data_IF_559311554890
#
_entry.id   IF_559311554890
#
_cell.length_a   1.000
_cell.length_b   1.000
_cell.length_c   1.000
_cell.angle_alpha   90.00
_cell.angle_beta   90.00
_cell.angle_gamma   90.00
#
_symmetry.space_group_name_H-M   'P 1'
#
loop_
_entity.id
_entity.type
_entity.pdbx_description
1 polymer ?
#
# COMPACT_ATOMS: atom_id res chain seq x y z
N UNK A 1 22.92 -59.68 12.31
CA UNK A 1 23.83 -58.09 12.26
C UNK A 1 23.72 -57.42 10.90
N UNK A 2 22.79 -56.67 10.85
CA UNK A 2 22.45 -55.81 9.66
C UNK A 2 23.40 -54.89 9.10
N UNK A 3 22.78 -54.19 7.64
CA UNK A 3 23.50 -52.62 8.07
C UNK A 3 22.63 -51.93 6.25
N UNK A 4 21.35 -51.74 6.15
CA UNK A 4 21.07 -51.04 5.51
C UNK A 4 21.72 -49.34 4.86
N UNK A 5 21.22 -49.12 3.99
CA UNK A 5 21.17 -47.98 3.54
C UNK A 5 20.64 -47.09 2.01
N UNK A 6 19.30 -47.02 2.74
CA UNK A 6 18.16 -46.21 1.67
C UNK A 6 18.55 -44.82 1.83
N UNK A 7 18.98 -44.05 0.98
CA UNK A 7 19.26 -42.40 1.27
C UNK A 7 17.39 -41.93 1.32
N UNK A 8 16.93 -41.21 1.94
CA UNK A 8 15.92 -40.54 2.53
C UNK A 8 16.39 -38.64 3.56
N UNK A 9 16.82 -38.19 1.97
CA UNK A 9 16.97 -36.79 2.25
C UNK A 9 15.61 -35.96 3.17
N UNK A 10 15.43 -35.74 4.19
CA UNK A 10 14.76 -35.14 4.68
C UNK A 10 14.71 -33.91 4.59
N UNK A 11 13.52 -33.41 3.57
CA UNK A 11 13.84 -31.52 3.27
C UNK A 11 13.24 -31.45 4.72
N UNK A 12 13.58 -30.23 5.16
CA UNK A 12 13.37 -29.32 6.02
C UNK A 12 12.07 -28.25 5.82
N UNK A 13 10.63 -28.83 6.49
CA UNK A 13 10.24 -28.05 6.30
C UNK A 13 10.35 -26.65 7.16
N UNK A 14 11.25 -25.22 6.50
CA UNK A 14 11.19 -23.66 7.32
C UNK A 14 9.99 -23.49 7.48
N UNK A 15 9.48 -23.45 8.71
CA UNK A 15 8.27 -23.02 9.35
C UNK A 15 8.43 -21.29 9.11
N UNK A 16 7.71 -20.48 8.61
CA UNK A 16 7.97 -19.19 8.93
C UNK A 16 7.91 -18.76 10.47
N UNK A 17 8.08 -17.75 11.28
CA UNK A 17 8.43 -17.02 12.17
C UNK A 17 7.20 -17.26 12.76
N UNK A 18 6.99 -17.59 14.23
CA UNK A 18 5.75 -18.15 14.90
C UNK A 18 5.16 -16.35 15.40
N UNK A 19 5.25 -15.17 14.47
CA UNK A 19 5.46 -13.82 15.39
C UNK A 19 3.75 -13.22 15.34
N UNK A 20 2.78 -14.32 14.39
CA UNK A 20 1.62 -13.60 13.39
C UNK A 20 0.34 -14.64 13.91
N UNK A 21 0.83 -15.34 14.71
CA UNK A 21 -0.38 -16.69 15.11
C UNK A 21 -1.62 -16.28 15.58
N UNK A 22 -1.98 -14.69 15.51
CA UNK A 22 -2.76 -14.46 16.10
C UNK A 22 -3.92 -13.56 15.27
N UNK A 23 -4.06 -13.93 14.12
CA UNK A 23 -4.67 -12.83 13.32
C UNK A 23 -5.96 -14.00 12.85
N UNK A 24 -7.26 -13.90 13.12
CA UNK A 24 -8.56 -14.84 12.89
C UNK A 24 -8.34 -14.96 11.11
N UNK A 25 -8.59 -16.73 10.90
CA UNK A 25 -8.60 -16.91 9.21
C UNK A 25 -9.94 -16.98 9.19
N UNK A 26 -9.80 -15.69 8.70
CA UNK A 26 -11.27 -15.09 7.71
C UNK A 26 -11.25 -15.68 6.62
N UNK A 27 -12.50 -16.65 6.27
CA UNK A 27 -12.75 -17.06 4.88
C UNK A 27 -13.12 -15.51 3.61
N UNK A 28 -12.37 -15.08 2.98
CA UNK A 28 -12.00 -14.68 1.65
C UNK A 28 -11.02 -15.17 0.51
N UNK A 29 -11.79 -16.20 -0.09
CA UNK A 29 -10.60 -16.90 -1.24
C UNK A 29 -10.76 -15.85 -1.91
N UNK A 30 -9.51 -14.88 -2.11
CA UNK A 30 -9.29 -13.53 -3.00
C UNK A 30 -8.12 -14.93 -3.90
N UNK A 31 -8.02 -15.09 -5.04
CA UNK A 31 -7.24 -15.73 -5.96
C UNK A 31 -6.10 -14.46 -5.57
N UNK A 32 -4.18 -15.03 -4.67
CA UNK A 32 -3.44 -13.65 -4.75
C UNK A 32 -3.26 -13.49 -6.20
N UNK A 33 -2.80 -11.99 -6.00
CA UNK A 33 -2.22 -10.97 -7.75
C UNK A 33 -1.15 -11.00 -7.00
N UNK A 34 0.51 -11.78 -7.70
CA UNK A 34 1.42 -11.47 -7.32
C UNK A 34 2.41 -10.02 -8.56
N UNK A 35 1.41 -10.06 -9.26
CA UNK A 35 1.74 -8.49 -10.31
C UNK A 35 1.27 -7.41 -9.21
N UNK A 36 0.40 -7.32 -8.81
CA UNK A 36 -0.20 -6.64 -8.13
C UNK A 36 0.52 -6.10 -6.87
N UNK A 37 0.46 -7.37 -5.78
CA UNK A 37 1.09 -7.29 -5.00
C UNK A 37 2.79 -6.77 -4.55
N UNK A 38 3.63 -6.92 -5.81
CA UNK A 38 5.25 -6.91 -6.33
C UNK A 38 4.86 -5.11 -6.72
N UNK A 39 4.17 -4.88 -7.45
CA UNK A 39 3.89 -3.49 -7.59
C UNK A 39 3.49 -2.51 -6.92
N UNK A 40 2.68 -2.57 -5.91
CA UNK A 40 2.63 -2.19 -4.60
C UNK A 40 3.59 -2.00 -3.45
N UNK A 41 4.17 -3.53 -2.95
CA UNK A 41 5.21 -3.51 -2.53
C UNK A 41 6.51 -2.96 -3.34
N UNK A 42 6.98 -2.95 -4.02
CA UNK A 42 8.19 -1.66 -4.52
C UNK A 42 7.80 0.04 -4.74
N UNK A 43 6.46 0.20 -4.34
CA UNK A 43 5.68 1.70 -4.53
C UNK A 43 6.65 2.09 -2.76
N UNK A 44 5.73 1.07 -2.13
CA UNK A 44 6.01 1.23 -0.72
C UNK A 44 7.05 1.45 -0.04
N UNK A 45 8.09 -0.14 -0.25
CA UNK A 45 9.24 -0.12 -0.26
C UNK A 45 10.38 1.20 -0.53
N UNK A 46 9.87 2.14 -2.32
CA UNK A 46 10.64 3.08 -2.36
C UNK A 46 10.16 4.27 -1.28
N UNK A 47 8.87 4.43 -1.10
CA UNK A 47 8.29 6.07 -0.22
C UNK A 47 9.08 5.08 1.00
N UNK A 48 9.07 4.31 1.33
CA UNK A 48 9.64 4.35 3.15
C UNK A 48 11.10 4.72 3.27
N UNK A 49 12.18 4.11 1.67
CA UNK A 49 13.29 4.26 1.97
C UNK A 49 13.26 6.24 1.89
N UNK A 50 12.49 6.72 0.49
CA UNK A 50 12.74 7.94 0.97
C UNK A 50 12.26 9.22 2.09
N UNK A 51 11.00 8.16 2.85
CA UNK A 51 11.22 8.73 4.51
C UNK A 51 11.91 8.54 4.86
N UNK A 52 12.71 7.61 5.14
CA UNK A 52 14.39 7.20 6.00
C UNK A 52 15.60 8.34 5.65
N UNK A 53 15.18 8.57 4.51
CA UNK A 53 16.58 9.86 3.78
C UNK A 53 15.78 10.58 4.50
N UNK A 54 14.95 11.16 4.64
CA UNK A 54 14.37 12.50 4.46
C UNK A 54 14.85 12.94 6.52
N UNK A 55 14.45 11.81 7.03
CA UNK A 55 14.71 11.67 8.72
C UNK A 55 16.08 11.73 8.89
N UNK A 56 16.81 11.48 7.80
CA UNK A 56 18.14 11.03 8.22
C UNK A 56 18.84 12.24 7.45
N UNK A 57 18.16 13.46 6.60
CA UNK A 57 18.65 14.34 6.04
C UNK A 57 18.41 15.40 7.17
N UNK A 58 17.25 15.10 8.01
CA UNK A 58 16.88 16.27 9.00
C UNK A 58 18.14 16.06 10.70
N UNK A 59 18.40 14.82 10.65
CA UNK A 59 19.19 13.98 11.89
C UNK A 59 20.72 14.60 11.50
N UNK A 60 21.31 15.19 10.58
CA UNK A 60 22.53 15.40 9.85
C UNK A 60 22.66 17.11 9.88
N UNK A 61 21.14 17.70 9.54
CA UNK A 61 20.77 19.13 9.82
C UNK A 61 20.94 19.25 11.18
N UNK A 62 19.93 18.90 12.11
CA UNK A 62 20.14 19.29 13.76
C UNK A 62 22.08 18.56 14.32
N UNK A 63 22.32 17.62 13.86
CA UNK A 63 23.62 17.85 14.06
C UNK A 63 24.76 18.35 14.38
N UNK A 64 24.64 19.26 12.89
CA UNK A 64 25.43 19.95 12.18
C UNK A 64 25.29 21.48 12.98
N UNK A 65 23.94 21.84 13.18
CA UNK A 65 23.53 22.79 14.10
C UNK A 65 23.90 23.07 16.11
N UNK A 66 24.28 21.02 16.09
CA UNK A 66 24.40 20.86 17.43
C UNK A 66 26.20 21.29 17.43
N UNK A 67 27.03 20.91 16.57
CA UNK A 67 28.71 21.56 16.15
C UNK A 67 28.50 22.48 16.40
N UNK A 68 27.98 23.72 15.83
CA UNK A 68 28.18 24.78 15.57
C UNK A 68 27.74 26.25 16.51
N UNK A 69 26.47 25.32 17.38
CA UNK A 69 26.04 26.07 18.56
C UNK A 69 26.95 25.93 19.49
N UNK A 70 27.87 24.86 20.09
CA UNK A 70 28.59 25.05 20.93
C UNK A 70 30.02 26.08 21.15
N UNK A 71 29.67 26.75 20.27
CA UNK A 71 30.23 28.63 20.44
C UNK A 71 30.21 29.50 21.59
N UNK A 72 28.41 29.12 21.39
CA UNK A 72 27.54 30.12 21.78
C UNK A 72 26.18 29.71 22.99
N UNK A 73 26.55 30.38 24.25
CA UNK A 73 26.64 29.88 25.90
C UNK A 73 24.91 30.02 25.95
N UNK A 74 23.61 29.24 25.86
CA UNK A 74 22.57 28.60 26.10
C UNK A 74 22.20 27.54 26.34
N UNK A 75 22.12 27.27 27.62
CA UNK A 75 22.35 25.80 28.10
C UNK A 75 20.90 24.72 28.01
N UNK A 76 20.08 25.29 27.90
CA UNK A 76 18.53 24.91 27.88
C UNK A 76 18.29 24.52 26.19
N UNK A 77 18.80 25.10 25.56
CA UNK A 77 19.28 25.22 23.66
C UNK A 77 19.36 23.79 23.34
N UNK A 78 20.39 23.65 24.06
CA UNK A 78 21.07 22.42 23.54
C UNK A 78 20.79 21.10 24.50
N UNK A 79 19.77 21.08 25.44
CA UNK A 79 18.97 20.02 26.09
C UNK A 79 17.89 19.66 25.10
N UNK A 80 17.47 20.55 24.35
CA UNK A 80 15.96 20.75 23.30
C UNK A 80 16.37 20.10 22.05
N UNK A 81 17.79 20.50 21.63
CA UNK A 81 18.27 20.10 20.75
C UNK A 81 18.86 18.48 20.59
N UNK A 82 19.11 17.87 22.20
CA UNK A 82 20.04 16.94 21.91
C UNK A 82 18.91 15.93 21.98
N UNK A 83 17.80 16.21 23.06
CA UNK A 83 16.06 15.52 22.57
C UNK A 83 15.48 15.71 21.21
N UNK A 84 15.68 16.75 20.22
CA UNK A 84 15.05 16.46 19.28
C UNK A 84 16.20 15.02 18.49
N UNK A 85 17.58 15.78 19.29
CA UNK A 85 18.41 14.45 17.44
C UNK A 85 17.46 13.09 17.96
N UNK A 86 17.67 13.22 19.70
CA UNK A 86 17.39 11.43 20.30
C UNK A 86 16.29 11.05 19.67
N UNK A 87 15.38 12.26 19.50
CA UNK A 87 14.15 11.74 18.91
C UNK A 87 14.35 11.12 17.24
N UNK A 88 14.49 11.83 16.75
CA UNK A 88 14.59 11.73 14.64
C UNK A 88 15.55 10.13 14.90
N UNK A 89 16.42 10.11 15.80
CA UNK A 89 17.53 8.72 15.81
C UNK A 89 17.19 7.41 16.35
N UNK A 90 15.65 7.83 17.13
CA UNK A 90 14.51 6.73 17.55
C UNK A 90 13.83 6.14 16.19
N UNK A 91 13.44 7.52 15.65
CA UNK A 91 12.34 7.39 14.77
C UNK A 91 12.80 6.68 13.57
N UNK A 92 13.92 6.95 13.27
CA UNK A 92 15.16 6.59 11.94
C UNK A 92 15.06 4.48 12.14
N UNK A 93 15.51 4.32 13.47
CA UNK A 93 15.83 3.08 13.95
C UNK A 93 14.22 2.34 13.71
N UNK A 94 12.67 2.50 13.76
CA UNK A 94 11.82 2.43 13.76
C UNK A 94 11.63 2.27 12.32
N UNK A 95 11.79 3.15 11.59
CA UNK A 95 11.45 3.61 9.89
C UNK A 95 12.43 1.66 9.33
N UNK A 96 13.76 1.76 9.58
CA UNK A 96 14.34 1.05 9.31
C UNK A 96 13.80 -0.77 10.07
N UNK A 97 12.97 -1.06 10.85
CA UNK A 97 12.91 -1.78 11.03
C UNK A 97 11.68 -2.21 10.36
N UNK A 98 10.35 -1.21 10.69
CA UNK A 98 9.21 -0.87 9.33
C UNK A 98 10.04 -1.70 8.18
N UNK A 99 11.12 -1.15 7.55
CA UNK A 99 11.27 -1.48 6.27
C UNK A 99 11.93 -2.70 6.12
N UNK A 100 12.54 -3.38 7.00
CA UNK A 100 12.59 -5.05 7.45
C UNK A 100 11.43 -6.00 7.10
N UNK A 101 10.72 -5.50 8.45
CA UNK A 101 9.58 -6.60 8.35
C UNK A 101 8.73 -6.26 7.27
N UNK A 102 8.51 -5.44 6.05
CA UNK A 102 7.51 -5.06 4.24
C UNK A 102 8.48 -6.35 3.62
N UNK A 103 10.07 -5.75 4.15
CA UNK A 103 10.70 -6.73 2.89
C UNK A 103 10.78 -8.24 3.32
N UNK A 104 10.79 -8.97 4.39
CA UNK A 104 10.41 -10.40 5.33
C UNK A 104 9.24 -10.87 4.87
N UNK A 105 8.20 -9.89 5.17
CA UNK A 105 6.73 -10.41 4.45
C UNK A 105 6.82 -10.68 2.87
N UNK A 106 7.16 -9.55 1.96
CA UNK A 106 7.15 -9.84 0.77
C UNK A 106 8.24 -10.33 -0.22
N UNK A 107 9.45 -11.13 0.72
CA UNK A 107 10.46 -12.15 0.61
C UNK A 107 9.49 -13.77 0.85
N UNK A 108 8.84 -13.62 2.19
CA UNK A 108 8.02 -14.52 2.30
C UNK A 108 6.85 -14.60 1.44
N UNK A 109 5.97 -14.39 0.84
CA UNK A 109 5.26 -14.22 -0.64
C UNK A 109 5.83 -14.69 -1.77
N UNK A 110 7.19 -14.35 -2.26
CA UNK A 110 7.90 -14.51 -2.96
C UNK A 110 7.95 -16.31 -3.22
N UNK A 111 8.54 -16.95 -1.83
CA UNK A 111 8.80 -18.18 -1.70
C UNK A 111 7.15 -19.01 -1.88
N UNK A 112 6.71 -18.39 -1.16
CA UNK A 112 4.91 -18.87 -1.46
C UNK A 112 4.47 -19.09 -3.28
N UNK A 113 4.74 -18.47 -3.60
CA UNK A 113 4.64 -18.11 -5.02
C UNK A 113 5.35 -19.20 -6.33
N UNK A 114 6.93 -19.51 -6.20
CA UNK A 114 7.27 -20.41 -6.17
C UNK A 114 6.89 -21.87 -5.94
N UNK A 115 6.45 -21.74 -4.32
CA UNK A 115 5.79 -23.33 -3.94
C UNK A 115 4.85 -23.53 -5.26
N UNK A 116 4.11 -23.09 -4.57
CA UNK A 116 2.80 -22.83 -5.90
C UNK A 116 2.66 -23.18 -7.19
N UNK A 117 3.22 -22.25 -7.54
CA UNK A 117 3.98 -22.37 -9.13
C UNK A 117 4.86 -23.97 -9.33
N UNK A 118 5.31 -24.52 -8.66
CA UNK A 118 6.06 -25.86 -8.45
C UNK A 118 5.28 -26.74 -8.32
N UNK A 119 4.23 -26.72 -7.81
CA UNK A 119 2.89 -28.02 -7.36
C UNK A 119 2.46 -27.53 -8.60
N UNK A 120 1.83 -26.62 -8.87
CA UNK A 120 1.31 -26.60 -9.95
C UNK A 120 1.66 -26.93 -11.43
N UNK A 121 2.79 -26.68 -11.73
CA UNK A 121 3.34 -27.41 -12.61
C UNK A 121 3.77 -28.95 -12.28
N UNK A 122 4.39 -29.36 -11.43
CA UNK A 122 3.97 -30.89 -10.97
C UNK A 122 2.32 -31.40 -11.75
N UNK A 123 1.36 -31.09 -11.04
CA UNK A 123 -0.07 -31.14 -10.85
C UNK A 123 -0.09 -31.71 -12.64
N UNK A 124 0.39 -30.32 -13.19
CA UNK A 124 -0.22 -30.72 -14.81
C UNK A 124 0.34 -31.96 -15.38
N UNK A 125 1.84 -32.22 -14.76
CA UNK A 125 2.89 -33.16 -15.09
C UNK A 125 2.44 -34.70 -15.15
N UNK A 126 1.36 -34.45 -13.77
CA UNK A 126 0.62 -36.06 -13.80
C UNK A 126 -0.45 -36.08 -13.58
N UNK A 127 -0.89 -35.26 -14.34
CA UNK A 127 -2.80 -35.43 -15.35
C UNK A 127 -2.23 -35.62 -16.60
N UNK A 128 -1.06 -35.70 -17.38
CA UNK A 128 -0.45 -35.86 -18.39
C UNK A 128 -0.06 -37.37 -18.15
N UNK A 129 0.46 -37.81 -17.43
CA UNK A 129 1.37 -39.05 -16.99
C UNK A 129 -0.19 -40.22 -16.76
N UNK A 130 0.44 -41.43 -17.17
CA UNK A 130 -0.35 -42.94 -16.90
C UNK A 130 -1.01 -42.74 -15.46
N UNK A 131 -2.39 -43.00 -15.22
CA UNK A 131 -3.21 -43.21 -14.25
C UNK A 131 -2.89 -44.38 -13.06
N UNK A 132 -1.48 -44.31 -12.30
CA UNK A 132 -1.17 -45.35 -11.49
C UNK A 132 -1.74 -45.00 -9.57
N UNK A 133 -1.85 -45.96 -9.01
CA UNK A 133 -2.53 -45.65 -7.34
C UNK A 133 -1.20 -44.61 -7.03
N UNK A 134 -0.11 -44.44 -7.23
CA UNK A 134 0.62 -43.80 -6.58
C UNK A 134 0.82 -42.31 -6.93
N UNK A 135 0.24 -41.85 -8.77
CA UNK A 135 0.07 -40.86 -9.51
C UNK A 135 -1.22 -40.25 -8.79
N UNK A 136 -2.30 -41.28 -8.50
CA UNK A 136 -3.48 -40.44 -8.05
C UNK A 136 -3.28 -39.73 -6.52
N UNK A 137 -2.08 -40.78 -6.12
CA UNK A 137 -2.17 -40.21 -4.26
C UNK A 137 -0.84 -38.80 -4.43
N UNK A 138 0.09 -38.92 -4.98
CA UNK A 138 0.84 -37.55 -5.43
C UNK A 138 -0.14 -36.40 -6.07
N UNK A 139 -1.12 -36.57 -6.62
CA UNK A 139 -2.22 -36.04 -7.45
C UNK A 139 -2.77 -35.30 -6.04
N UNK A 140 -3.17 -36.13 -4.64
CA UNK A 140 -4.09 -35.42 -4.10
C UNK A 140 -3.25 -35.01 -2.90
N UNK A 141 -1.99 -34.85 -3.00
CA UNK A 141 -0.62 -34.32 -2.03
C UNK A 141 -0.38 -32.86 -2.92
N UNK A 142 -0.37 -32.70 -3.80
CA UNK A 142 -0.15 -31.55 -4.79
C UNK A 142 -1.49 -30.48 -4.72
N UNK A 143 -2.94 -31.21 -5.07
CA UNK A 143 -3.89 -30.18 -4.57
C UNK A 143 -3.72 -29.67 -2.88
N UNK A 144 -3.47 -30.42 -2.37
CA UNK A 144 -3.70 -29.69 -0.91
C UNK A 144 -2.33 -28.83 -0.88
N UNK A 145 -1.07 -28.96 -1.08
CA UNK A 145 -0.11 -28.42 -1.36
C UNK A 145 -0.71 -26.89 -2.23
N UNK A 146 -1.13 -26.26 -3.63
CA UNK A 146 -1.42 -25.54 -3.97
C UNK A 146 -2.55 -24.53 -3.37
N UNK A 147 -3.11 -25.03 -2.39
CA UNK A 147 -3.88 -24.65 -1.99
C UNK A 147 -3.57 -24.23 -0.08
N UNK A 148 -2.86 -24.93 0.46
CA UNK A 148 -1.79 -24.39 1.26
C UNK A 148 -1.19 -22.66 0.73
N UNK A 149 -0.68 -23.55 -0.41
CA UNK A 149 0.48 -21.92 -0.27
C UNK A 149 -0.76 -20.92 -1.04
N UNK A 150 -1.34 -21.05 -1.40
CA UNK A 150 -3.03 -20.29 -1.73
C UNK A 150 -3.08 -19.44 -0.50
N UNK A 151 -3.30 -19.98 0.66
CA UNK A 151 -3.62 -19.43 1.85
C UNK A 151 -2.67 -18.99 2.40
N UNK A 152 -1.62 -19.15 2.49
CA UNK A 152 -0.49 -18.74 2.95
C UNK A 152 -0.22 -17.23 2.25
N UNK A 153 -0.47 -17.72 0.76
CA UNK A 153 -0.21 -15.58 0.16
C UNK A 153 -1.53 -14.66 0.63
N UNK A 154 -2.42 -15.19 0.25
CA UNK A 154 -3.69 -14.80 1.20
C UNK A 154 -3.23 -14.15 2.47
N UNK A 155 -2.44 -14.88 3.10
CA UNK A 155 -2.54 -14.33 5.11
C UNK A 155 -1.33 -13.08 4.55
N UNK A 156 -0.01 -13.56 3.86
CA UNK A 156 0.97 -12.64 3.85
C UNK A 156 0.43 -10.92 2.93
N UNK A 157 -0.73 -11.49 1.99
CA UNK A 157 -0.89 -10.52 1.95
C UNK A 157 -2.03 -9.20 2.86
N UNK A 158 -2.82 -10.02 3.47
CA UNK A 158 -3.64 -9.59 4.44
C UNK A 158 -2.38 -8.73 5.56
N UNK A 159 -0.94 -9.13 5.63
CA UNK A 159 -0.04 -9.08 6.83
C UNK A 159 0.79 -7.55 6.24
N UNK A 160 0.92 -7.82 4.64
CA UNK A 160 1.27 -6.16 4.42
C UNK A 160 0.13 -5.35 3.92
N UNK A 161 -0.77 -5.33 3.66
CA UNK A 161 -1.62 -4.31 3.92
C UNK A 161 -1.92 -3.60 4.93
N UNK A 162 -1.51 -3.98 6.43
CA UNK A 162 -1.44 -3.43 7.96
C UNK A 162 0.10 -2.25 7.49
N UNK A 163 0.76 -2.74 6.59
CA UNK A 163 2.18 -1.78 6.60
C UNK A 163 2.14 -0.72 5.31
N UNK A 164 0.74 -0.99 4.82
CA UNK A 164 0.19 0.73 3.41
C UNK A 164 0.15 1.54 4.50
N UNK A 165 0.17 1.99 5.53
CA UNK A 165 -0.39 3.34 6.46
C UNK A 165 -1.41 4.27 5.50
N UNK A 166 -1.47 5.41 5.82
CA UNK A 166 -2.78 6.01 5.29
C UNK A 166 -2.49 7.05 4.56
N UNK A 167 -3.63 6.87 3.45
CA UNK A 167 -3.71 8.05 2.57
C UNK A 167 -4.88 9.49 2.56
N UNK A 168 -4.11 10.39 3.66
CA UNK A 168 -4.60 11.72 3.86
C UNK A 168 -4.47 12.73 2.66
N UNK A 169 -6.41 12.75 1.98
CA UNK A 169 -6.52 13.35 1.12
C UNK A 169 -6.89 14.29 0.99
N UNK A 170 -6.75 15.60 0.16
CA UNK A 170 -7.40 16.46 0.79
C UNK A 170 -7.88 17.49 -0.90
N UNK A 171 -9.00 18.13 -0.83
CA UNK A 171 -9.97 18.59 -1.92
C UNK A 171 -9.27 20.14 -2.45
N UNK A 172 -8.42 20.42 -3.36
CA UNK A 172 -7.97 21.48 -3.71
C UNK A 172 -8.97 22.45 -4.63
N UNK A 173 -9.64 21.17 -5.69
CA UNK A 173 -10.54 22.14 -6.32
C UNK A 173 -10.77 21.52 -8.08
N UNK A 174 -11.66 21.90 -8.51
CA UNK A 174 -11.75 21.71 -10.27
C UNK A 174 -11.06 22.77 -10.89
N UNK A 175 -10.61 22.41 -12.13
CA UNK A 175 -9.94 23.10 -12.93
C UNK A 175 -10.32 22.88 -14.23
N UNK A 176 -10.25 23.52 -15.53
CA UNK A 176 -10.10 23.31 -16.79
C UNK A 176 -11.76 23.01 -17.69
N UNK A 177 -12.83 22.31 -16.72
CA UNK A 177 -13.71 22.17 -17.39
C UNK A 177 -14.64 23.71 -17.89
N UNK A 178 -15.03 23.34 -19.41
CA UNK A 178 -14.96 24.47 -20.48
C UNK A 178 -15.74 25.49 -19.73
N UNK A 179 -16.30 25.85 -18.79
CA UNK A 179 -16.80 26.41 -17.84
C UNK A 179 -16.79 26.56 -16.45
N UNK A 180 -16.16 26.41 -15.25
CA UNK A 180 -16.92 26.78 -14.03
C UNK A 180 -17.46 28.01 -13.66
N UNK A 181 -18.53 28.02 -14.13
CA UNK A 181 -19.34 29.41 -13.82
C UNK A 181 -19.80 29.51 -12.30
N UNK A 182 -20.08 30.73 -12.11
CA UNK A 182 -20.58 31.64 -10.36
C UNK A 182 -21.87 30.40 -9.93
N UNK A 183 -22.32 30.25 -9.19
CA UNK A 183 -23.05 29.28 -8.96
C UNK A 183 -23.35 27.78 -9.53
N UNK A 184 -22.35 27.69 -10.41
CA UNK A 184 -22.38 26.13 -10.47
C UNK A 184 -22.45 25.04 -9.47
N UNK A 185 -22.85 23.59 -9.27
CA UNK A 185 -22.67 23.04 -8.36
C UNK A 185 -21.96 21.07 -8.48
N UNK A 186 -21.60 21.48 -8.17
CA UNK A 186 -20.56 19.53 -8.29
C UNK A 186 -20.53 18.60 -6.96
N UNK A 187 -20.59 17.43 -7.56
CA UNK A 187 -20.74 16.60 -6.47
C UNK A 187 -19.08 15.76 -7.26
N UNK A 188 -18.52 15.85 -6.21
CA UNK A 188 -17.49 14.34 -6.29
C UNK A 188 -17.62 13.21 -5.62
N UNK A 189 -17.27 12.19 -6.02
CA UNK A 189 -17.48 10.80 -5.21
C UNK A 189 -15.98 10.09 -5.61
N UNK A 190 -15.40 9.72 -4.34
CA UNK A 190 -13.88 8.70 -4.27
C UNK A 190 -14.34 7.87 -3.42
N UNK A 191 -13.97 6.84 -4.32
CA UNK A 191 -13.85 5.55 -3.74
C UNK A 191 -12.74 4.87 -3.97
N UNK A 192 -11.95 4.25 -2.57
CA UNK A 192 -11.09 3.19 -2.70
C UNK A 192 -11.65 1.79 -2.41
N UNK A 193 -11.87 0.93 -2.79
CA UNK A 193 -12.73 -0.32 -2.51
C UNK A 193 -14.07 -0.14 -1.85
N UNK A 194 -14.30 -0.12 -0.53
CA UNK A 194 -15.63 -0.45 0.44
C UNK A 194 -15.34 1.40 0.85
N UNK A 195 -14.46 2.20 1.18
CA UNK A 195 -14.26 3.27 1.53
C UNK A 195 -14.41 4.54 0.73
N UNK A 196 -15.75 5.21 1.08
CA UNK A 196 -16.21 6.16 0.19
C UNK A 196 -16.23 7.77 0.90
N UNK A 197 -16.10 8.61 -0.30
CA UNK A 197 -16.08 9.59 0.15
C UNK A 197 -17.08 10.76 -0.98
N UNK A 198 -17.81 11.46 -0.44
CA UNK A 198 -18.83 12.32 -1.11
C UNK A 198 -19.03 13.46 -0.70
N UNK A 199 -18.57 14.55 -1.45
CA UNK A 199 -18.54 15.99 -1.14
C UNK A 199 -18.88 16.68 -2.30
N UNK A 200 -19.73 17.64 -1.94
CA UNK A 200 -20.52 18.88 -2.62
C UNK A 200 -19.67 19.60 -2.63
N UNK A 201 -19.15 20.88 -3.81
CA UNK A 201 -18.55 21.66 -4.08
C UNK A 201 -19.43 22.54 -5.26
N UNK A 202 -19.51 24.41 -4.51
CA UNK A 202 -20.02 25.47 -5.28
C UNK A 202 -19.11 26.36 -5.91
N UNK A 203 -19.44 26.98 -7.07
CA UNK A 203 -18.47 27.71 -7.60
C UNK A 203 -19.11 29.11 -6.94
N UNK A 204 -17.80 30.07 -6.48
CA UNK A 204 -18.89 31.35 -5.56
C UNK A 204 -18.64 32.44 -7.18
N UNK A 205 -19.03 33.86 -6.64
CA UNK A 205 -18.93 34.56 -7.37
C UNK A 205 -17.80 34.94 -7.51
N UNK A 206 -16.25 35.05 -7.13
CA UNK A 206 -15.37 35.66 -7.48
C UNK A 206 -14.45 34.23 -7.93
N UNK A 207 -15.20 33.31 -8.54
CA UNK A 207 -14.46 32.00 -9.08
C UNK A 207 -13.88 30.72 -7.88
N UNK A 208 -13.32 31.54 -6.61
CA UNK A 208 -13.57 30.55 -5.52
C UNK A 208 -13.99 29.45 -5.48
N UNK A 209 -14.07 27.89 -4.93
CA UNK A 209 -14.36 26.97 -4.54
C UNK A 209 -14.68 26.78 -3.40
N UNK A 210 -15.74 26.35 -2.86
CA UNK A 210 -16.45 25.92 -1.49
C UNK A 210 -16.63 24.50 -1.92
N UNK A 211 -16.14 23.59 -0.78
CA UNK A 211 -16.05 22.60 -0.01
C UNK A 211 -17.08 22.04 0.69
N UNK A 212 -17.78 20.96 1.21
CA UNK A 212 -18.80 20.97 2.69
C UNK A 212 -17.81 19.85 3.27
N UNK A 213 -17.12 19.35 2.53
CA UNK A 213 -15.85 18.22 3.06
C UNK A 213 -14.69 18.26 2.54
N UNK A 214 -13.96 19.00 2.92
CA UNK A 214 -12.68 19.33 2.83
C UNK A 214 -11.24 17.88 2.25
N UNK A 215 -11.72 16.80 3.20
CA UNK A 215 -10.48 15.96 3.76
C UNK A 215 -10.85 14.73 4.41
N UNK A 216 -10.43 13.06 3.69
CA UNK A 216 -10.98 12.67 4.25
C UNK A 216 -9.17 11.19 4.27
N UNK A 217 -9.76 10.78 5.59
CA UNK A 217 -8.57 9.57 5.46
C UNK A 217 -8.95 8.20 4.57
N UNK A 218 -8.28 7.67 4.04
CA UNK A 218 -8.34 6.58 3.38
C UNK A 218 -7.29 5.45 3.48
N UNK A 219 -7.59 4.27 4.11
CA UNK A 219 -6.64 2.52 4.37
C UNK A 219 -6.48 1.84 2.87
N UNK A 220 -5.16 1.96 2.25
CA UNK A 220 -4.56 1.78 1.00
C UNK A 220 -5.14 -0.30 1.41
N UNK A 221 -5.13 -0.61 0.16
CA UNK A 221 -5.71 -2.26 0.16
C UNK A 221 -4.73 -2.31 -1.56
N UNK A 222 -4.46 -3.72 -1.54
CA UNK A 222 -3.34 -4.16 -2.44
C UNK A 222 -4.06 -4.34 -3.76
N UNK A 223 -4.97 -4.81 -3.28
CA UNK A 223 -6.05 -4.51 -4.88
C UNK A 223 -6.89 -3.52 -5.03
N UNK A 224 -7.23 -2.76 -4.73
CA UNK A 224 -8.16 -1.67 -4.80
C UNK A 224 -7.46 -0.41 -5.76
N UNK A 225 -8.38 0.17 -6.28
CA UNK A 225 -7.84 1.53 -7.33
C UNK A 225 -8.92 2.74 -6.83
N UNK A 226 -8.03 3.65 -6.79
CA UNK A 226 -9.29 5.16 -6.54
C UNK A 226 -10.13 5.24 -7.71
N UNK A 227 -11.18 5.04 -7.36
CA UNK A 227 -12.24 6.06 -8.36
C UNK A 227 -12.51 7.12 -8.19
N UNK A 228 -12.65 7.79 -9.03
CA UNK A 228 -12.96 9.22 -9.06
C UNK A 228 -14.13 9.96 -9.98
N UNK A 229 -15.26 10.02 -9.25
CA UNK A 229 -16.60 10.33 -10.50
C UNK A 229 -16.75 11.97 -9.81
N UNK A 230 -17.22 12.81 -10.92
CA UNK A 230 -17.19 13.76 -11.14
C UNK A 230 -18.72 14.21 -11.48
N UNK A 231 -19.96 14.58 -10.84
CA UNK A 231 -20.72 14.87 -11.65
C UNK A 231 -22.04 16.44 -11.10
N UNK A 232 -22.22 17.47 -12.46
CA UNK A 232 -22.73 18.50 -12.24
C UNK A 232 -24.03 18.15 -11.64
N UNK A 233 -24.93 19.55 -11.01
CA UNK A 233 -25.88 19.49 -10.21
C UNK A 233 -26.62 20.77 -11.05
N UNK A 234 -27.85 19.91 -11.74
CA UNK A 234 -28.16 21.30 -12.18
C UNK A 234 -29.68 21.21 -11.60
N UNK A 235 -30.20 21.88 -11.12
CA UNK A 235 -31.19 22.13 -9.81
C UNK A 235 -32.02 20.53 -9.54
N UNK A 236 -32.72 19.71 -10.26
CA UNK A 236 -33.00 18.62 -9.55
C UNK A 236 -32.31 17.60 -10.79
N UNK A 237 -31.99 18.10 -11.78
CA UNK A 237 -31.42 17.15 -12.07
C UNK A 237 -29.53 16.92 -11.88
N UNK A 238 -29.14 15.81 -12.79
CA UNK A 238 -27.83 15.03 -12.60
C UNK A 238 -26.92 15.22 -13.40
N UNK A 239 -25.75 15.34 -14.13
CA UNK A 239 -25.18 14.95 -14.90
C UNK A 239 -23.77 14.57 -14.60
N UNK A 240 -23.29 13.02 -15.55
CA UNK A 240 -22.02 12.91 -14.98
C UNK A 240 -21.40 13.24 -15.76
N UNK A 241 -20.16 14.27 -15.54
CA UNK A 241 -18.83 14.90 -15.98
C UNK A 241 -18.02 13.79 -16.29
N UNK A 242 -17.64 13.08 -15.60
CA UNK A 242 -16.39 12.03 -15.52
C UNK A 242 -16.24 11.33 -14.83
N UNK A 243 -15.79 9.61 -14.84
CA UNK A 243 -15.23 8.94 -14.05
C UNK A 243 -13.66 8.77 -14.79
N UNK A 244 -12.92 8.45 -13.54
CA UNK A 244 -11.32 8.37 -13.75
C UNK A 244 -11.26 7.22 -12.86
N UNK A 245 -10.40 6.29 -13.23
CA UNK A 245 -9.29 5.12 -12.14
C UNK A 245 -7.90 5.53 -12.30
N UNK A 246 -7.17 5.15 -11.02
CA UNK A 246 -6.26 5.34 -10.78
C UNK A 246 -5.58 4.80 -9.40
N UNK A 247 -4.05 3.97 -10.18
CA UNK A 247 -3.63 3.11 -9.30
C UNK A 247 -3.14 3.64 -7.60
N UNK A 248 -3.44 2.95 -6.85
CA UNK A 248 -2.58 3.61 -5.53
C UNK A 248 -1.07 3.49 -4.97
N UNK A 249 -0.19 2.46 -6.34
CA UNK A 249 0.90 2.30 -6.07
C UNK A 249 1.79 4.16 -6.62
N UNK A 250 1.09 4.64 -7.34
CA UNK A 250 1.50 5.94 -7.66
C UNK A 250 1.74 7.13 -6.41
N UNK A 251 1.15 6.18 -5.21
CA UNK A 251 1.09 7.65 -4.23
C UNK A 251 1.92 7.42 -3.05
N UNK A 252 2.35 6.28 -2.89
CA UNK A 252 3.41 6.13 -2.28
C UNK A 252 4.59 6.92 -1.88
N UNK A 253 4.47 8.10 -1.31
CA UNK A 253 5.99 8.91 -1.07
C UNK A 253 5.66 9.99 0.38
N UNK A 254 6.84 10.36 0.70
CA UNK A 254 6.78 10.92 2.26
C UNK A 254 6.27 11.84 2.07
N UNK A 255 6.21 13.02 1.01
CA UNK A 255 5.95 14.60 0.92
C UNK A 255 4.48 14.61 0.47
N UNK A 256 4.14 15.73 0.93
CA UNK A 256 2.55 15.73 -0.12
C UNK A 256 2.62 16.43 -0.79
N UNK A 257 2.08 15.79 -1.98
CA UNK A 257 1.93 15.39 -3.29
C UNK A 257 0.43 16.41 -3.66
N UNK A 258 0.62 17.52 -4.82
CA UNK A 258 -0.39 17.58 -5.62
C UNK A 258 -0.80 16.90 -6.14
N UNK A 259 -1.95 16.07 -6.43
CA UNK A 259 -1.99 15.34 -7.97
C UNK A 259 -3.15 15.86 -8.72
N UNK A 260 -2.86 16.12 -9.72
CA UNK A 260 -3.84 16.48 -10.96
C UNK A 260 -4.19 15.30 -11.43
N UNK A 261 -5.51 15.03 -11.36
CA UNK A 261 -6.11 14.19 -11.99
C UNK A 261 -7.43 14.22 -12.89
N UNK A 262 -7.09 13.77 -14.40
CA UNK A 262 -7.88 14.40 -15.56
C UNK A 262 -9.21 13.72 -15.71
N UNK A 263 -10.54 14.55 -15.38
CA UNK A 263 -11.93 14.10 -15.50
C UNK A 263 -12.22 13.40 -16.56
N UNK A 264 -11.85 14.75 -17.70
CA UNK A 264 -12.05 14.57 -19.03
C UNK A 264 -11.07 14.88 -19.63
N UNK A 265 -11.24 15.27 -21.43
CA UNK A 265 -10.05 16.07 -22.15
C UNK A 265 -9.68 17.07 -21.85
N UNK A 266 -10.30 17.74 -21.01
CA UNK A 266 -10.05 19.26 -20.17
C UNK A 266 -10.45 19.86 -19.01
N UNK A 267 -11.27 18.66 -18.33
CA UNK A 267 -11.88 18.80 -16.83
C UNK A 267 -10.73 18.22 -16.25
N UNK A 268 -10.20 18.69 -14.73
CA UNK A 268 -9.62 17.93 -13.80
C UNK A 268 -9.78 18.30 -12.43
N UNK A 269 -9.50 17.13 -11.89
CA UNK A 269 -9.16 17.41 -10.37
C UNK A 269 -7.73 17.64 -9.50
N UNK A 270 -7.88 18.67 -8.58
CA UNK A 270 -6.44 18.50 -8.08
C UNK A 270 -7.04 18.26 -6.49
N UNK A 271 -6.21 17.52 -6.16
CA UNK A 271 -5.86 16.91 -4.58
C UNK A 271 -4.83 16.89 -4.28
N UNK A 272 -4.58 17.04 -2.93
CA UNK A 272 -3.32 17.28 -2.23
C UNK A 272 -3.57 15.62 -1.26
N UNK A 273 -2.80 14.80 -1.64
CA UNK A 273 -2.23 13.36 -1.11
C UNK A 273 -0.95 13.43 -0.13
N UNK A 274 -0.90 12.72 0.82
CA UNK A 274 -0.08 12.94 1.82
C UNK A 274 -0.39 11.67 2.64
N UNK A 275 0.77 10.32 2.70
CA UNK A 275 1.01 9.34 3.09
C UNK A 275 1.25 9.57 4.71
N UNK A 276 0.81 8.45 5.64
CA UNK A 276 1.47 8.59 6.57
C UNK A 276 1.71 6.85 7.16
N UNK A 277 2.72 6.48 7.92
CA UNK A 277 3.36 5.55 8.02
C UNK A 277 3.32 5.21 9.76
#
# INVERSE_FOLDING_TARGET
KSLSRSSVRSRVSLKPPKAYSSLQKGALVWDPKPLQVKKIFEALKKGLNEYLEAHQAELDYLSGRHKDTKRNSRLAFYYDLDKQIRSVERYIRKLEFHISEVEELYEAYCIQCRLRDGATNMKQAFSLSPATKASRESLVELYRNVQECTEDMCFIEGALEVHLGEFHVKMKGLVGFARLCPGDQYEVFVRLGRQKWRLRGKIETDDSQTWDEEEKIFIPNLHEKFEIKVTELRGLATILVGVVTCDSSSFFSPKPQAIVVDITELGTIKLRLEVLW
#
